data_IF_797322118854
#
_entry.id   IF_797322118854
#
_cell.length_a   1.000
_cell.length_b   1.000
_cell.length_c   1.000
_cell.angle_alpha   90.00
_cell.angle_beta   90.00
_cell.angle_gamma   90.00
#
_symmetry.space_group_name_H-M   'P 1'
#
loop_
_entity.id
_entity.type
_entity.pdbx_description
1 polymer ?
#
# COMPACT_ATOMS: atom_id res chain seq x y z
N UNK A 1 18.50 -0.30 -11.28
CA UNK A 1 17.66 0.74 -10.42
C UNK A 1 16.89 -0.04 -9.09
N UNK A 2 15.89 -0.98 -9.82
CA UNK A 2 14.85 -1.43 -9.26
C UNK A 2 15.99 -1.59 -7.73
N UNK A 3 17.00 -2.44 -7.53
CA UNK A 3 17.49 -2.79 -6.15
C UNK A 3 17.94 -1.79 -5.26
N UNK A 4 18.06 -0.63 -5.79
CA UNK A 4 18.82 0.14 -5.18
C UNK A 4 17.91 0.87 -4.44
N UNK A 5 16.22 1.49 -5.06
CA UNK A 5 15.01 1.34 -4.36
C UNK A 5 14.87 0.54 -3.03
N UNK A 6 14.80 -0.70 -3.68
CA UNK A 6 14.08 -2.11 -2.39
C UNK A 6 15.39 -1.67 -0.88
N UNK A 7 16.84 -1.45 -1.46
CA UNK A 7 17.89 -1.13 -0.45
C UNK A 7 17.31 -0.01 0.38
N UNK A 8 17.49 1.13 -0.80
CA UNK A 8 16.67 2.05 0.13
C UNK A 8 15.39 2.35 1.09
N UNK A 9 14.50 2.03 0.56
CA UNK A 9 12.74 1.48 1.31
C UNK A 9 13.84 0.63 2.62
N UNK A 10 14.47 -0.51 2.29
CA UNK A 10 14.41 -1.04 3.63
C UNK A 10 15.57 -0.17 4.67
N UNK A 11 16.21 0.48 4.08
CA UNK A 11 17.45 1.39 4.74
C UNK A 11 16.30 2.37 6.03
N UNK A 12 14.98 3.15 5.60
CA UNK A 12 14.32 4.25 5.74
C UNK A 12 12.66 3.90 6.37
N UNK A 13 12.33 3.61 5.38
CA UNK A 13 10.83 3.32 5.12
C UNK A 13 10.25 2.54 6.61
N UNK A 14 10.56 1.65 7.19
CA UNK A 14 10.70 1.07 8.18
C UNK A 14 11.35 1.48 9.32
N UNK A 15 11.84 2.34 9.52
CA UNK A 15 11.99 3.06 10.56
C UNK A 15 11.40 4.34 10.64
N UNK A 16 10.09 4.45 10.02
CA UNK A 16 9.53 5.69 10.08
C UNK A 16 7.93 5.22 10.40
N UNK A 17 7.97 3.61 10.20
CA UNK A 17 6.52 2.76 10.39
C UNK A 17 7.07 1.62 11.21
N UNK A 18 7.67 1.69 12.21
CA UNK A 18 8.44 0.54 13.11
C UNK A 18 7.14 -0.42 13.63
N UNK A 19 6.05 -0.25 13.78
CA UNK A 19 4.78 -0.63 14.16
C UNK A 19 4.27 -1.77 12.79
N UNK A 20 4.85 -0.80 11.80
CA UNK A 20 3.95 -2.12 10.53
C UNK A 20 4.78 -2.48 10.33
N UNK A 21 6.21 -2.41 9.56
CA UNK A 21 7.54 -2.75 9.19
C UNK A 21 8.34 -3.17 9.83
N UNK A 22 8.26 -4.22 10.41
CA UNK A 22 9.33 -5.46 10.70
C UNK A 22 10.18 -6.12 10.00
N UNK A 23 11.72 -5.41 9.87
CA UNK A 23 12.19 -6.37 8.74
C UNK A 23 13.13 -7.49 9.21
N UNK A 24 12.83 -7.86 10.59
CA UNK A 24 13.00 -9.15 10.91
C UNK A 24 12.38 -10.31 10.76
N UNK A 25 10.84 -9.74 11.04
CA UNK A 25 9.71 -10.76 10.18
C UNK A 25 9.12 -10.73 8.99
N UNK A 26 9.69 -9.99 8.23
CA UNK A 26 9.64 -9.87 6.72
C UNK A 26 9.68 -10.78 6.20
N UNK A 27 8.78 -11.54 5.21
CA UNK A 27 8.95 -12.82 4.36
C UNK A 27 9.75 -12.50 2.72
N UNK A 28 10.22 -13.97 2.63
CA UNK A 28 11.05 -13.61 1.53
C UNK A 28 10.99 -12.59 0.28
N UNK A 29 11.43 -11.50 0.19
CA UNK A 29 10.81 -10.61 -1.16
C UNK A 29 11.21 -11.34 -2.75
N UNK A 30 10.24 -11.16 -3.17
CA UNK A 30 9.52 -11.60 -4.74
C UNK A 30 10.22 -10.36 -5.82
N UNK A 31 11.01 -10.45 -6.25
CA UNK A 31 11.78 -9.57 -7.46
C UNK A 31 11.43 -10.39 -8.80
N UNK A 32 10.61 -9.03 -9.37
CA UNK A 32 10.36 -9.15 -11.24
C UNK A 32 11.48 -8.33 -11.56
N UNK A 33 10.69 -8.17 -12.68
CA UNK A 33 11.82 -7.21 -14.03
C UNK A 33 11.54 -5.97 -13.91
N UNK A 34 10.33 -5.22 -13.35
CA UNK A 34 9.97 -3.62 -12.60
C UNK A 34 9.37 -3.79 -11.77
N UNK A 35 9.37 -4.56 -10.72
CA UNK A 35 8.79 -4.08 -9.36
C UNK A 35 9.42 -5.02 -8.17
N UNK A 36 9.23 -5.18 -6.98
CA UNK A 36 10.09 -5.98 -6.20
C UNK A 36 8.36 -5.92 -4.88
N UNK A 37 7.95 -7.10 -4.83
CA UNK A 37 6.61 -7.38 -3.20
C UNK A 37 7.40 -7.78 -2.12
N UNK A 38 7.11 -6.79 -1.21
CA UNK A 38 7.37 -7.24 0.32
C UNK A 38 6.19 -7.80 1.01
N UNK A 39 6.01 -8.40 2.33
CA UNK A 39 5.19 -8.91 2.80
C UNK A 39 5.51 -8.54 3.90
N UNK A 40 5.10 -7.83 5.08
CA UNK A 40 5.41 -7.65 6.80
C UNK A 40 4.48 -8.36 7.51
N UNK A 41 3.98 -9.16 7.69
CA UNK A 41 3.33 -9.89 8.93
C UNK A 41 3.37 -8.92 10.49
N UNK A 42 2.27 -8.65 10.79
CA UNK A 42 2.30 -7.32 12.08
C UNK A 42 2.43 -8.16 13.22
N UNK A 43 3.52 -7.93 13.69
CA UNK A 43 2.93 -8.31 15.39
C UNK A 43 1.76 -8.46 16.36
N UNK A 44 0.96 -7.28 15.56
CA UNK A 44 -0.40 -7.48 16.83
C UNK A 44 -1.72 -6.73 15.78
N UNK A 45 -2.44 -6.49 15.97
CA UNK A 45 -3.52 -6.89 14.78
C UNK A 45 -4.34 -5.75 14.98
N UNK A 46 -4.67 -4.60 13.75
CA UNK A 46 -5.29 -3.56 14.03
C UNK A 46 -6.58 -3.60 12.99
N UNK A 47 -7.24 -2.34 13.06
CA UNK A 47 -8.21 -1.66 12.27
C UNK A 47 -8.19 -1.16 10.93
N UNK A 48 -8.43 -1.54 10.10
CA UNK A 48 -8.06 -0.82 8.86
C UNK A 48 -8.26 0.84 8.47
N UNK A 49 -9.17 1.07 9.59
CA UNK A 49 -8.66 2.84 9.46
C UNK A 49 -7.25 3.20 10.64
N UNK A 50 -7.23 2.12 11.66
CA UNK A 50 -5.53 2.11 12.28
C UNK A 50 -4.68 2.57 11.46
N UNK A 51 -4.73 1.68 10.42
CA UNK A 51 -3.65 1.43 9.70
C UNK A 51 -3.31 2.46 8.61
N UNK A 52 -4.81 3.02 7.91
CA UNK A 52 -4.72 4.18 7.13
C UNK A 52 -4.21 5.34 7.46
N UNK A 53 -4.58 5.43 9.23
CA UNK A 53 -4.19 6.72 9.72
C UNK A 53 -2.71 6.92 10.03
N UNK A 54 -2.41 5.73 10.45
CA UNK A 54 -0.84 5.17 10.54
C UNK A 54 -0.03 5.68 9.48
N UNK A 55 -0.56 5.65 8.14
CA UNK A 55 -0.14 5.38 7.08
C UNK A 55 -0.24 6.82 6.39
N UNK A 56 -0.91 7.82 6.25
CA UNK A 56 -1.17 9.06 6.17
C UNK A 56 -0.44 9.75 7.35
N UNK A 57 -0.69 9.84 8.44
CA UNK A 57 -0.23 10.65 9.33
C UNK A 57 1.37 10.48 9.82
N UNK A 58 2.02 9.54 9.72
CA UNK A 58 3.51 9.14 10.08
C UNK A 58 4.36 9.32 8.88
N UNK A 59 3.99 9.14 7.74
CA UNK A 59 4.73 8.71 6.42
C UNK A 59 4.43 9.86 5.17
N UNK A 60 2.80 10.42 5.29
CA UNK A 60 2.04 11.55 4.30
C UNK A 60 1.79 10.95 3.13
N UNK A 61 1.79 9.14 3.70
CA UNK A 61 1.47 8.60 2.20
C UNK A 61 -0.57 8.93 1.65
N UNK A 62 -0.26 9.00 0.80
CA UNK A 62 -1.56 9.05 -0.30
C UNK A 62 -2.73 8.07 -0.12
N UNK A 63 -3.89 8.36 0.40
CA UNK A 63 -4.84 6.92 0.73
C UNK A 63 -5.51 7.34 -0.85
N UNK A 64 -4.76 6.02 -1.80
CA UNK A 64 -5.64 6.08 -2.83
C UNK A 64 -7.18 5.42 -2.80
N UNK A 65 -7.87 4.58 -1.98
CA UNK A 65 -8.73 3.84 -1.85
C UNK A 65 -9.25 3.47 -0.42
N UNK A 66 -9.86 3.34 0.15
CA UNK A 66 -10.93 2.52 0.98
C UNK A 66 -11.73 1.67 0.68
N UNK A 67 -11.66 0.13 0.17
CA UNK A 67 -12.63 -0.33 -0.44
C UNK A 67 -13.90 -1.39 0.95
N UNK A 68 -15.03 -1.90 0.32
CA UNK A 68 -15.33 -2.32 1.34
C UNK A 68 -16.04 -3.43 0.21
N UNK A 69 -16.06 -4.60 0.13
CA UNK A 69 -16.30 -5.99 -0.56
C UNK A 69 -17.72 -6.14 -0.56
N UNK A 70 -18.03 -6.00 0.64
CA UNK A 70 -19.38 -6.20 1.19
C UNK A 70 -19.53 -5.31 2.92
N UNK A 71 -20.83 -5.41 2.73
CA UNK A 71 -21.71 -4.86 3.95
C UNK A 71 -21.47 -5.54 4.73
N UNK A 72 -21.71 -6.87 4.66
CA UNK A 72 -22.20 -7.55 5.51
C UNK A 72 -21.33 -8.43 6.87
N UNK A 73 -19.54 -7.96 6.80
CA UNK A 73 -19.16 -8.31 7.16
C UNK A 73 -17.27 -7.52 6.95
N UNK A 74 -16.74 -7.44 7.96
CA UNK A 74 -15.73 -6.77 7.95
C UNK A 74 -14.21 -6.91 7.14
N UNK A 75 -14.67 -8.60 7.14
CA UNK A 75 -13.75 -9.73 5.85
C UNK A 75 -13.36 -8.78 4.49
N UNK A 76 -12.36 -8.44 4.05
CA UNK A 76 -11.77 -8.52 2.97
C UNK A 76 -11.94 -6.80 2.51
N UNK A 77 -12.17 -6.09 3.83
CA UNK A 77 -12.51 -4.44 3.50
C UNK A 77 -10.77 -4.18 3.18
N UNK A 78 -10.12 -3.64 1.75
CA UNK A 78 -8.97 -2.94 1.86
C UNK A 78 -9.05 -1.37 1.54
N UNK A 79 -7.25 -1.19 1.85
CA UNK A 79 -7.02 0.13 1.26
C UNK A 79 -5.42 -0.03 0.54
N UNK A 80 -5.33 0.87 -0.04
CA UNK A 80 -3.80 0.98 -0.77
C UNK A 80 -4.06 2.23 -0.37
N UNK A 81 -2.01 2.77 -0.06
CA UNK A 81 -1.86 4.44 -0.01
C UNK A 81 -0.11 4.11 -0.61
N UNK A 82 -0.24 5.41 -1.50
CA UNK A 82 1.20 5.56 -2.22
C UNK A 82 2.22 6.63 -1.69
N UNK A 83 3.23 6.35 -2.22
CA UNK A 83 4.40 7.04 -1.82
C UNK A 83 4.14 8.38 -3.04
N UNK A 84 4.28 9.34 -1.91
CA UNK A 84 3.94 11.10 -2.85
C UNK A 84 5.42 10.84 -4.58
N UNK A 85 4.53 11.00 -5.40
CA UNK A 85 5.83 10.62 -6.56
C UNK A 85 6.52 11.93 -6.63
N UNK A 86 6.12 13.41 -6.14
CA UNK A 86 6.96 14.70 -6.14
C UNK A 86 8.18 14.05 -5.61
N UNK A 87 8.25 13.88 -4.80
CA UNK A 87 9.88 12.67 -3.85
C UNK A 87 10.63 12.13 -4.54
N UNK A 88 10.12 11.65 -5.70
CA UNK A 88 10.76 9.95 -6.36
C UNK A 88 10.78 8.95 -5.24
N UNK A 89 10.16 9.04 -4.24
CA UNK A 89 9.42 7.25 -3.55
C UNK A 89 8.73 7.06 -4.68
N UNK A 90 9.08 5.39 -4.77
CA UNK A 90 7.91 4.85 -6.03
C UNK A 90 7.68 3.31 -5.50
N UNK A 91 7.07 3.41 -4.18
CA UNK A 91 6.04 2.01 -3.97
C UNK A 91 4.55 2.39 -3.28
N UNK A 92 3.84 1.23 -3.14
CA UNK A 92 2.36 1.39 -2.42
C UNK A 92 2.31 0.76 -1.40
N UNK A 93 1.53 1.03 -0.31
CA UNK A 93 1.02 0.06 0.75
C UNK A 93 -0.59 -0.44 0.52
N UNK A 94 -0.68 -1.85 0.72
CA UNK A 94 -1.66 -2.73 -0.05
C UNK A 94 -2.00 -3.00 2.12
N UNK A 95 -3.37 -3.24 2.70
CA UNK A 95 -3.55 -3.69 3.49
C UNK A 95 -5.10 -4.23 3.47
N UNK A 96 -5.54 -5.07 3.87
CA UNK A 96 -6.83 -6.08 4.01
C UNK A 96 -7.13 -6.86 5.21
N UNK A 97 -8.22 -6.38 5.88
CA UNK A 97 -8.41 -7.39 6.69
C UNK A 97 -8.83 -8.83 7.14
N UNK A 98 -8.80 -9.62 7.71
CA UNK A 98 -8.72 -11.17 7.87
C UNK A 98 -10.53 -11.13 8.29
N UNK A 99 -10.69 -13.17 8.27
CA UNK A 99 -11.65 -13.19 8.70
C UNK A 99 -11.84 -12.91 10.27
N UNK A 100 -11.24 -12.40 10.83
CA UNK A 100 -11.58 -11.73 12.10
C UNK A 100 -11.74 -10.28 11.96
N UNK A 101 -11.74 -9.47 10.73
CA UNK A 101 -12.06 -7.96 10.63
C UNK A 101 -10.85 -7.22 11.02
N UNK A 102 -9.87 -7.44 11.10
CA UNK A 102 -8.50 -7.21 11.35
C UNK A 102 -7.26 -7.02 10.61
N UNK A 103 -6.80 -6.25 10.34
CA UNK A 103 -5.02 -6.57 9.54
C UNK A 103 -4.67 -7.38 10.20
N UNK A 104 -3.93 -8.19 9.83
CA UNK A 104 -2.59 -8.84 10.47
C UNK A 104 -1.09 -8.74 8.89
N UNK A 105 -1.25 -8.22 8.40
CA UNK A 105 0.07 -7.92 7.19
C UNK A 105 -0.42 -6.98 6.47
N UNK A 106 0.95 -6.27 5.87
CA UNK A 106 1.01 -5.50 5.11
C UNK A 106 2.28 -5.69 3.51
N UNK A 107 1.18 -5.11 2.75
CA UNK A 107 2.28 -5.91 1.57
C UNK A 107 2.70 -4.96 0.70
N UNK A 108 4.04 -4.61 0.21
CA UNK A 108 4.36 -3.16 0.28
C UNK A 108 4.67 -3.95 -1.24
N UNK A 109 4.72 -2.62 -2.82
CA UNK A 109 5.26 -2.85 -3.82
C UNK A 109 6.16 -1.65 -4.16
N UNK A 110 7.27 -1.62 -4.61
CA UNK A 110 8.34 -1.37 -4.97
C UNK A 110 8.74 -0.99 -6.37
N UNK A 111 8.67 -0.27 -7.11
CA UNK A 111 8.40 0.03 -8.54
C UNK A 111 9.95 1.01 -8.93
N UNK A 112 10.27 0.24 -10.37
CA UNK A 112 11.24 0.94 -10.82
C UNK A 112 11.15 1.99 -11.41
N UNK A 113 10.01 2.54 -11.25
CA UNK A 113 9.40 4.01 -11.63
C UNK A 113 8.05 4.60 -12.08
N UNK A 114 8.30 5.83 -11.95
CA UNK A 114 6.57 6.80 -11.84
C UNK A 114 5.95 6.25 -12.55
N UNK A 115 6.21 5.81 -14.46
CA UNK A 115 5.01 4.95 -15.35
C UNK A 115 4.48 3.94 -14.79
N UNK A 116 5.82 2.91 -14.27
CA UNK A 116 4.94 1.53 -13.66
C UNK A 116 4.05 1.72 -12.33
N UNK A 117 4.17 2.56 -11.55
CA UNK A 117 3.69 2.59 -10.38
C UNK A 117 2.28 3.44 -10.45
N UNK A 118 2.70 4.41 -11.61
CA UNK A 118 1.09 5.41 -12.00
C UNK A 118 0.05 4.33 -12.99
N UNK A 119 0.81 3.19 -13.60
CA UNK A 119 -0.50 2.55 -14.29
C UNK A 119 -0.52 1.34 -13.30
N UNK A 120 -0.34 0.92 -12.38
CA UNK A 120 -0.44 -0.48 -11.42
C UNK A 120 -1.26 0.20 -10.48
N UNK A 121 -1.21 1.30 -10.03
CA UNK A 121 -2.47 2.58 -9.09
C UNK A 121 -3.46 2.56 -9.92
N UNK A 122 -3.47 3.00 -11.13
CA UNK A 122 -4.72 2.78 -11.61
C UNK A 122 -5.36 2.13 -12.15
N UNK A 123 -4.92 0.62 -12.22
CA UNK A 123 -5.51 -0.77 -12.37
C UNK A 123 -5.75 -1.07 -11.40
N UNK A 124 -5.14 -0.78 -10.04
CA UNK A 124 -5.70 -1.33 -8.40
C UNK A 124 -6.85 -1.32 -8.31
N UNK A 125 -7.14 0.56 -8.49
CA UNK A 125 -8.21 1.38 -8.33
C UNK A 125 -9.53 0.57 -9.47
N UNK A 126 -9.16 0.39 -10.63
CA UNK A 126 -9.97 -0.36 -11.83
C UNK A 126 -10.43 -1.52 -11.45
N UNK A 127 -9.87 -2.43 -10.42
CA UNK A 127 -10.24 -3.67 -10.34
C UNK A 127 -11.05 -3.94 -9.46
N UNK A 128 -10.61 -3.04 -8.14
CA UNK A 128 -11.64 -2.64 -7.26
C UNK A 128 -12.81 -2.10 -7.30
N UNK A 129 -13.19 -1.46 -8.60
CA UNK A 129 -14.49 -0.87 -9.15
C UNK A 129 -14.80 -1.97 -9.72
N UNK A 130 -14.60 -3.20 -9.83
CA UNK A 130 -15.52 -4.51 -9.88
C UNK A 130 -16.50 -5.23 -9.46
N UNK A 131 -16.24 -4.87 -7.64
CA UNK A 131 -16.71 -5.59 -7.10
C UNK A 131 -16.98 -4.47 -5.60
N UNK A 132 -17.80 -4.83 -4.80
CA UNK A 132 -18.35 -3.73 -3.58
C UNK A 132 -18.46 -2.38 -3.75
N UNK A 133 -17.63 -1.31 -2.68
CA UNK A 133 -18.05 -0.20 -3.13
C UNK A 133 -16.33 0.25 -2.72
N UNK A 134 -16.48 1.97 -2.76
CA UNK A 134 -15.25 2.78 -1.64
C UNK A 134 -15.86 3.63 -1.13
N UNK A 135 -15.57 3.55 0.41
CA UNK A 135 -15.94 4.70 1.17
C UNK A 135 -14.78 5.96 0.92
N UNK A 136 -13.89 5.70 0.66
CA UNK A 136 -13.37 6.61 -0.27
C UNK A 136 -12.56 6.08 -1.38
N UNK A 137 -12.38 6.97 -2.54
CA UNK A 137 -11.22 7.03 -3.40
C UNK A 137 -10.99 7.98 -4.07
N UNK A 138 -9.27 7.92 -4.27
CA UNK A 138 -9.10 9.00 -5.32
C UNK A 138 -9.68 9.39 -6.83
N UNK A 139 -9.90 10.68 -6.98
CA UNK A 139 -10.89 10.82 -8.20
C UNK A 139 -8.91 10.16 -9.35
N UNK A 140 -9.54 9.63 -10.39
CA UNK A 140 -8.64 8.88 -11.28
C UNK A 140 -7.65 10.43 -12.26
N UNK A 141 -8.73 11.43 -12.59
CA UNK A 141 -7.86 12.73 -12.94
C UNK A 141 -7.11 13.48 -12.38
N UNK A 142 -7.22 13.67 -11.28
CA UNK A 142 -6.39 14.32 -10.25
C UNK A 142 -5.19 13.11 -9.57
N UNK A 143 -5.15 11.87 -9.50
CA UNK A 143 -4.31 11.29 -9.75
C UNK A 143 -3.43 11.09 -10.86
N UNK A 144 -3.91 11.15 -11.88
CA UNK A 144 -2.77 11.36 -13.12
C UNK A 144 -1.82 12.09 -13.00
N UNK A 145 -2.80 13.44 -12.44
CA UNK A 145 -1.74 14.48 -12.63
C UNK A 145 -0.55 14.84 -11.63
N UNK A 146 -0.71 13.92 -10.49
CA UNK A 146 0.82 13.92 -9.21
C UNK A 146 1.89 13.50 -9.85
N UNK A 147 1.40 12.43 -11.19
CA UNK A 147 2.39 11.78 -11.67
C UNK A 147 3.73 12.61 -13.24
N UNK A 148 3.18 13.80 -13.36
CA UNK A 148 3.41 14.15 -14.47
C UNK A 148 4.23 15.72 -14.36
#
# INVERSE_FOLDING_TARGET
MLQLFYEDFLSFVPLQLPQLLDVTTMEQPRFYDDYVLLSFPLAEQYDLEEVMDILEDDMEMIILYHHIPTGATAFGSSTCAYSNPAFGQMFKMNARTTDTGKVDRIDVTIYDSLEFMCSDICLDLKLHEQSGHFKYRRNKEELLAEFI
#
